data_IF_396191263722
#
_entry.id   IF_396191263722
#
_cell.length_a   1.000
_cell.length_b   1.000
_cell.length_c   1.000
_cell.angle_alpha   90.00
_cell.angle_beta   90.00
_cell.angle_gamma   90.00
#
_symmetry.space_group_name_H-M   'P 1'
#
loop_
_entity.id
_entity.type
_entity.pdbx_description
1 polymer ?
#
# COMPACT_ATOMS: atom_id res chain seq x y z
N UNK A 1 8.46 0.68 -3.06
CA UNK A 1 9.14 0.42 -4.17
C UNK A 1 9.11 -0.70 -4.60
N UNK A 2 8.98 -1.20 -6.14
CA UNK A 2 8.95 -1.88 -7.15
C UNK A 2 10.20 -3.04 -6.98
N UNK A 3 9.53 -4.25 -7.10
CA UNK A 3 10.87 -5.51 -7.31
C UNK A 3 11.18 -5.55 -8.77
N UNK A 4 12.42 -5.60 -8.94
CA UNK A 4 12.56 -5.81 -10.19
C UNK A 4 12.93 -6.93 -10.99
N UNK A 5 12.42 -7.34 -12.17
CA UNK A 5 13.06 -8.65 -13.01
C UNK A 5 14.11 -9.26 -12.48
N UNK A 6 14.86 -8.65 -12.90
CA UNK A 6 16.17 -9.23 -12.28
C UNK A 6 16.70 -9.74 -11.18
N UNK A 7 15.78 -9.47 -10.05
CA UNK A 7 15.54 -9.63 -8.51
C UNK A 7 14.67 -10.91 -8.98
N UNK A 8 13.63 -11.01 -9.32
CA UNK A 8 12.99 -11.99 -9.42
C UNK A 8 13.74 -13.64 -9.60
N UNK A 9 14.37 -12.88 -11.10
CA UNK A 9 14.71 -14.09 -11.95
C UNK A 9 16.18 -14.34 -10.61
N UNK A 10 16.75 -13.82 -10.25
CA UNK A 10 17.86 -14.19 -9.50
C UNK A 10 17.72 -15.17 -7.90
N UNK A 11 16.80 -14.27 -7.51
CA UNK A 11 15.75 -15.46 -6.68
C UNK A 11 15.27 -16.33 -6.60
N UNK A 12 14.46 -16.86 -8.14
CA UNK A 12 13.87 -18.33 -8.32
C UNK A 12 15.46 -19.09 -8.94
N UNK A 13 16.21 -18.35 -9.46
CA UNK A 13 17.50 -19.06 -9.38
C UNK A 13 18.14 -19.87 -8.49
N UNK A 14 18.16 -19.21 -7.20
CA UNK A 14 18.36 -19.33 -5.98
C UNK A 14 17.66 -20.68 -4.96
N UNK A 15 16.68 -20.30 -5.52
CA UNK A 15 15.33 -21.01 -4.49
C UNK A 15 14.84 -22.25 -5.50
N UNK A 16 14.86 -23.01 -6.53
CA UNK A 16 14.64 -23.44 -7.47
C UNK A 16 15.85 -24.93 -6.96
N UNK A 17 16.90 -24.84 -6.84
CA UNK A 17 18.10 -25.35 -6.61
C UNK A 17 17.84 -25.94 -5.34
N UNK A 18 17.37 -25.19 -4.53
CA UNK A 18 16.65 -25.53 -2.86
C UNK A 18 15.56 -26.51 -2.78
N UNK A 19 14.78 -26.12 -3.96
CA UNK A 19 13.22 -26.74 -3.41
C UNK A 19 12.59 -25.88 -2.62
N UNK A 20 12.64 -24.55 -2.69
CA UNK A 20 12.13 -23.46 -2.19
C UNK A 20 10.93 -23.00 -3.08
N UNK A 21 9.75 -22.79 -2.41
CA UNK A 21 8.83 -22.64 -2.93
C UNK A 21 8.73 -21.21 -2.92
N UNK A 22 8.56 -20.16 -3.67
CA UNK A 22 8.15 -18.86 -4.10
C UNK A 22 6.68 -18.54 -4.58
N UNK A 23 6.15 -18.24 -3.24
CA UNK A 23 4.62 -17.48 -3.12
C UNK A 23 4.58 -15.77 -3.48
N UNK A 24 4.08 -15.41 -4.23
CA UNK A 24 4.05 -13.88 -4.44
C UNK A 24 3.08 -13.32 -4.35
N UNK A 25 2.94 -11.98 -3.19
CA UNK A 25 1.98 -11.08 -2.90
C UNK A 25 1.57 -10.30 -4.35
N UNK A 26 0.60 -10.51 -4.95
CA UNK A 26 0.06 -10.30 -6.20
C UNK A 26 -0.20 -8.88 -5.96
N UNK A 27 -0.43 -8.42 -4.82
CA UNK A 27 -2.05 -7.49 -4.22
C UNK A 27 -1.60 -6.24 -5.25
N UNK A 28 0.09 -5.98 -5.78
CA UNK A 28 0.17 -4.76 -6.07
C UNK A 28 1.27 -5.21 -7.55
N UNK A 29 1.26 -6.42 -8.46
CA UNK A 29 1.36 -7.00 -9.40
C UNK A 29 1.62 -6.33 -10.60
N UNK A 30 0.53 -5.08 -10.45
CA UNK A 30 0.17 -4.51 -11.77
C UNK A 30 1.42 -2.95 -11.86
N UNK A 31 0.71 -2.08 -10.65
CA UNK A 31 2.09 -1.41 -10.78
C UNK A 31 3.07 -1.69 -10.69
N UNK A 32 3.53 -3.00 -10.01
CA UNK A 32 5.02 -2.82 -10.23
C UNK A 32 5.08 -3.39 -12.09
N UNK A 33 4.44 -3.66 -12.45
CA UNK A 33 4.86 -4.15 -13.91
C UNK A 33 5.10 -2.82 -14.68
N UNK A 34 4.08 -2.11 -14.32
CA UNK A 34 4.02 -0.51 -14.49
C UNK A 34 5.72 -0.32 -14.58
N UNK A 35 6.00 -0.38 -12.99
CA UNK A 35 7.57 0.46 -13.46
C UNK A 35 8.81 -0.15 -13.71
N UNK A 36 8.59 -1.70 -13.66
CA UNK A 36 9.96 -2.03 -14.59
C UNK A 36 9.60 -2.15 -16.15
N UNK A 37 8.82 -1.41 -16.76
CA UNK A 37 8.54 -1.03 -18.07
C UNK A 37 9.39 0.16 -18.20
N UNK A 38 9.04 1.14 -16.98
CA UNK A 38 9.50 2.23 -17.20
C UNK A 38 11.02 2.24 -16.65
N UNK A 39 11.76 1.65 -15.88
CA UNK A 39 12.67 1.63 -15.32
C UNK A 39 13.86 0.97 -15.24
N UNK A 40 13.43 -0.59 -16.01
CA UNK A 40 14.20 -1.88 -16.41
C UNK A 40 14.67 -1.45 -18.06
N UNK A 41 15.81 -1.76 -18.33
CA UNK A 41 16.34 -1.59 -19.69
C UNK A 41 15.75 -3.15 -19.93
N UNK A 42 15.00 -2.40 -21.59
CA UNK A 42 14.80 -4.19 -22.34
C UNK A 42 13.37 -4.00 -21.86
N UNK A 43 13.21 -3.26 -21.64
CA UNK A 43 11.32 -3.55 -21.25
C UNK A 43 10.43 -2.73 -21.96
N UNK A 44 10.97 -1.65 -22.28
CA UNK A 44 10.29 -0.15 -22.52
C UNK A 44 8.70 -0.58 -23.82
N UNK A 45 9.57 -1.74 -24.90
CA UNK A 45 8.68 -1.88 -25.90
C UNK A 45 7.57 -2.90 -25.37
N UNK A 46 7.40 -3.98 -24.11
CA UNK A 46 6.66 -4.77 -23.54
C UNK A 46 5.71 -4.18 -22.87
N UNK A 47 3.98 -4.27 -23.19
CA UNK A 47 3.23 -4.90 -22.71
C UNK A 47 2.90 -4.79 -20.91
N UNK A 48 2.11 -3.84 -19.95
CA UNK A 48 2.29 -4.35 -18.60
C UNK A 48 1.88 -6.13 -18.73
N UNK A 49 0.91 -6.58 -19.49
CA UNK A 49 0.58 -7.99 -19.42
C UNK A 49 1.90 -8.65 -19.51
N UNK A 50 2.57 -8.49 -20.69
CA UNK A 50 3.67 -9.57 -20.47
C UNK A 50 4.52 -9.37 -19.65
N UNK A 51 4.83 -8.07 -19.32
CA UNK A 51 5.39 -8.15 -17.92
C UNK A 51 5.35 -8.74 -16.98
N UNK A 52 4.06 -8.51 -16.45
CA UNK A 52 3.43 -9.40 -15.46
C UNK A 52 3.21 -11.13 -15.75
N UNK A 53 2.84 -11.65 -17.12
CA UNK A 53 3.48 -12.53 -16.84
C UNK A 53 4.47 -13.44 -16.77
N UNK A 54 5.99 -12.60 -17.09
CA UNK A 54 7.13 -12.79 -17.11
C UNK A 54 7.25 -12.58 -15.26
N UNK A 55 6.74 -12.23 -14.88
CA UNK A 55 7.06 -11.75 -13.15
C UNK A 55 6.47 -13.34 -12.62
N UNK A 56 4.96 -13.32 -12.95
CA UNK A 56 4.61 -14.69 -11.83
C UNK A 56 4.92 -16.09 -12.78
N UNK A 57 5.64 -16.20 -13.88
CA UNK A 57 6.42 -17.24 -14.53
C UNK A 57 7.69 -17.51 -13.43
N UNK A 58 8.12 -16.70 -12.88
CA UNK A 58 9.24 -16.58 -11.74
C UNK A 58 8.87 -17.28 -10.45
N UNK A 59 7.25 -17.69 -10.32
CA UNK A 59 7.07 -18.10 -8.91
C UNK A 59 6.44 -19.43 -9.22
N UNK A 60 6.24 -20.38 -8.08
CA UNK A 60 4.98 -21.45 -7.91
C UNK A 60 3.82 -21.21 -7.64
N UNK A 61 3.39 -19.88 -7.40
CA UNK A 61 1.94 -19.56 -7.75
C UNK A 61 1.67 -18.02 -6.34
N UNK A 62 0.70 -17.43 -6.08
CA UNK A 62 0.33 -16.26 -5.85
C UNK A 62 -1.12 -16.48 -4.87
N UNK A 63 -0.96 -15.20 -3.99
CA UNK A 63 -1.87 -14.78 -2.89
C UNK A 63 -2.07 -13.35 -3.69
N UNK A 64 -3.60 -12.63 -4.27
CA UNK A 64 -3.81 -11.80 -4.46
C UNK A 64 -5.06 -11.37 -4.29
N UNK A 65 -5.07 -9.67 -3.81
CA UNK A 65 -6.35 -8.97 -3.29
C UNK A 65 -6.21 -8.15 -4.55
N UNK A 66 -7.80 -8.73 -4.93
CA UNK A 66 -8.13 -7.64 -6.19
C UNK A 66 -8.68 -6.23 -5.82
N UNK A 67 -9.11 -6.05 -4.70
CA UNK A 67 -9.69 -4.92 -3.65
C UNK A 67 -8.48 -3.76 -4.05
N UNK A 68 -7.40 -4.38 -4.65
CA UNK A 68 -5.78 -3.28 -5.25
C UNK A 68 -6.21 -3.54 -6.98
N UNK A 69 -5.19 -3.87 -7.44
CA UNK A 69 -4.77 -4.08 -8.76
C UNK A 69 -5.44 -5.30 -9.63
N UNK A 70 -6.76 -4.57 -9.03
CA UNK A 70 -8.30 -5.78 -9.83
C UNK A 70 -9.71 -4.52 -9.84
N UNK A 71 -9.51 -3.52 -9.73
CA UNK A 71 -10.29 -2.90 -8.99
C UNK A 71 -11.98 -2.90 -8.55
N UNK A 72 -11.72 -4.15 -8.00
CA UNK A 72 -12.97 -4.79 -7.34
C UNK A 72 -13.14 -3.64 -5.44
N UNK A 73 -14.13 -3.65 -5.13
CA UNK A 73 -14.70 -3.46 -3.98
C UNK A 73 -14.27 -4.18 -2.85
N UNK A 74 -14.37 -5.73 -3.19
CA UNK A 74 -13.99 -7.11 -2.62
C UNK A 74 -13.35 -8.21 -3.31
N UNK A 75 -12.58 -9.22 -2.74
CA UNK A 75 -12.30 -10.69 -3.47
C UNK A 75 -10.95 -10.51 -3.57
N UNK A 76 -10.35 -11.63 -4.16
CA UNK A 76 -9.42 -12.57 -4.05
C UNK A 76 -8.89 -13.70 -4.41
N UNK A 77 -7.84 -14.19 -4.81
CA UNK A 77 -7.73 -15.42 -4.88
C UNK A 77 -6.97 -15.89 -4.73
N UNK A 78 -6.45 -17.19 -4.84
CA UNK A 78 -4.89 -17.98 -4.56
C UNK A 78 -5.05 -19.13 -5.94
N UNK A 79 -3.38 -18.96 -6.68
CA UNK A 79 -3.56 -19.80 -7.83
C UNK A 79 -1.99 -20.39 -7.58
N UNK A 80 -2.29 -21.45 -7.74
CA UNK A 80 -1.09 -22.71 -7.03
C UNK A 80 -0.38 -23.09 -8.65
N UNK A 81 0.27 -23.86 -8.45
CA UNK A 81 0.87 -24.67 -9.82
C UNK A 81 1.08 -26.20 -9.87
N UNK A 82 1.04 -26.33 -7.86
CA UNK A 82 1.39 -27.98 -7.80
C UNK A 82 -0.11 -28.35 -7.51
N UNK A 83 -0.36 -29.63 -8.10
CA UNK A 83 -2.07 -29.85 -7.80
C UNK A 83 -2.42 -30.34 -6.82
N UNK A 84 -1.32 -31.01 -5.99
CA UNK A 84 -1.52 -31.56 -4.62
C UNK A 84 -1.80 -30.52 -3.70
N UNK A 85 -0.98 -29.77 -4.04
CA UNK A 85 -1.34 -28.48 -2.40
C UNK A 85 -2.62 -27.24 -3.12
N UNK A 86 -3.04 -26.89 -4.24
CA UNK A 86 -4.43 -26.86 -5.30
C UNK A 86 -5.58 -27.89 -4.58
N UNK A 87 -5.59 -29.27 -4.49
CA UNK A 87 -6.36 -29.56 -3.74
C UNK A 87 -6.83 -29.31 -2.21
N UNK A 88 -5.22 -29.14 -1.24
CA UNK A 88 -5.10 -29.16 -0.20
C UNK A 88 -6.24 -27.85 0.00
N UNK A 89 -5.80 -26.85 -0.44
CA UNK A 89 -6.36 -25.55 -0.97
C UNK A 89 -7.88 -25.20 -1.03
N UNK A 90 -8.44 -25.92 -1.94
CA UNK A 90 -9.84 -26.44 -2.21
C UNK A 90 -10.24 -26.96 -0.83
N UNK A 91 -9.46 -28.04 -0.30
CA UNK A 91 -10.78 -28.48 0.22
C UNK A 91 -10.68 -27.03 1.92
N UNK A 92 -9.54 -26.67 1.79
CA UNK A 92 -9.69 -25.72 2.69
C UNK A 92 -10.75 -24.14 3.12
N UNK A 93 -10.68 -23.99 1.61
CA UNK A 93 -11.78 -23.12 1.13
C UNK A 93 -12.93 -23.36 1.27
N UNK A 94 -13.61 -24.67 1.52
CA UNK A 94 -14.71 -25.16 1.27
C UNK A 94 -15.30 -24.98 2.65
N UNK A 95 -14.13 -24.85 4.02
CA UNK A 95 -14.43 -24.85 5.07
C UNK A 95 -14.71 -23.55 5.66
N UNK A 96 -13.91 -22.47 5.36
CA UNK A 96 -13.40 -21.38 5.63
C UNK A 96 -14.22 -20.35 4.62
N UNK A 97 -14.23 -20.18 3.07
CA UNK A 97 -14.85 -19.22 2.31
C UNK A 97 -16.15 -19.56 1.58
N UNK A 98 -16.21 -20.88 1.24
CA UNK A 98 -17.22 -21.04 -0.10
C UNK A 98 -16.64 -22.78 -0.95
N UNK A 99 -17.17 -22.52 -1.54
CA UNK A 99 -16.86 -23.99 -3.00
C UNK A 99 -16.32 -23.11 -3.84
N UNK A 100 -15.55 -23.65 -4.23
CA UNK A 100 -14.01 -23.71 -5.22
C UNK A 100 -14.80 -22.74 -6.65
N UNK A 101 -15.74 -22.80 -6.86
CA UNK A 101 -16.18 -22.49 -8.12
C UNK A 101 -16.88 -20.53 -7.73
N UNK A 102 -16.55 -20.45 -6.64
CA UNK A 102 -16.94 -19.09 -6.05
C UNK A 102 -16.25 -18.47 -5.17
N UNK A 103 -15.52 -19.05 -4.03
CA UNK A 103 -15.07 -18.92 -3.03
C UNK A 103 -15.27 -18.07 -1.67
N UNK A 104 -16.83 -17.98 -1.17
CA UNK A 104 -17.37 -16.58 -0.52
C UNK A 104 -17.49 -15.23 -1.04
N UNK A 105 -17.50 -15.22 -2.94
CA UNK A 105 -17.74 -14.14 -3.76
C UNK A 105 -19.10 -14.52 -4.27
N UNK A 106 -19.96 -13.30 -5.12
CA UNK A 106 -21.01 -13.37 -5.33
C UNK A 106 -20.71 -13.41 -7.22
N UNK A 107 -21.96 -14.25 -7.73
CA UNK A 107 -20.95 -14.11 -9.01
C UNK A 107 -21.19 -13.21 -9.99
N UNK A 108 -21.35 -12.06 -9.44
CA UNK A 108 -21.30 -10.43 -10.19
C UNK A 108 -20.07 -9.92 -9.65
N UNK A 109 -19.24 -10.19 -7.98
CA UNK A 109 -18.39 -9.69 -7.87
C UNK A 109 -17.59 -10.76 -9.20
N UNK A 110 -17.00 -11.81 -9.37
CA UNK A 110 -16.38 -12.65 -10.07
C UNK A 110 -16.29 -12.16 -11.46
N UNK A 111 -17.10 -11.70 -12.09
CA UNK A 111 -17.50 -11.25 -13.00
C UNK A 111 -17.17 -9.60 -13.58
N UNK A 112 -17.37 -9.09 -12.55
CA UNK A 112 -16.37 -7.26 -12.41
C UNK A 112 -14.70 -7.44 -11.67
N UNK A 113 -14.80 -8.60 -11.57
CA UNK A 113 -13.29 -8.71 -10.88
C UNK A 113 -12.34 -8.87 -12.03
N UNK A 114 -12.96 -9.93 -12.93
CA UNK A 114 -12.36 -10.66 -14.35
C UNK A 114 -12.41 -9.19 -15.57
N UNK A 115 -13.17 -8.58 -15.27
CA UNK A 115 -13.42 -7.20 -16.49
C UNK A 115 -12.08 -6.54 -16.05
N UNK A 116 -12.03 -5.98 -14.21
CA UNK A 116 -11.06 -5.30 -13.58
C UNK A 116 -9.98 -5.50 -14.01
N UNK A 117 -9.77 -7.16 -14.11
CA UNK A 117 -7.97 -7.65 -14.37
C UNK A 117 -7.57 -7.44 -15.74
N UNK A 118 -8.35 -7.34 -16.73
CA UNK A 118 -7.78 -6.60 -18.24
C UNK A 118 -7.79 -5.55 -18.00
N UNK A 119 -8.99 -4.42 -17.61
CA UNK A 119 -8.99 -3.06 -17.79
C UNK A 119 -7.28 -2.31 -16.50
N UNK A 120 -7.16 -3.09 -15.63
CA UNK A 120 -5.76 -2.59 -14.82
C UNK A 120 -4.68 -2.52 -15.89
N UNK A 121 -4.35 -3.40 -16.80
CA UNK A 121 -3.46 -3.52 -17.56
C UNK A 121 -3.10 -2.53 -18.76
N UNK A 122 -4.18 -1.60 -18.73
CA UNK A 122 -3.82 -0.52 -19.79
C UNK A 122 -2.81 0.51 -19.51
N UNK A 123 -1.95 0.54 -20.10
CA UNK A 123 -0.81 1.61 -20.23
C UNK A 123 -1.12 2.84 -20.26
N UNK A 124 -1.86 3.35 -20.95
CA UNK A 124 -3.13 4.45 -20.24
C UNK A 124 -3.33 5.02 -19.07
N UNK A 125 -3.93 3.64 -18.32
CA UNK A 125 -4.37 3.89 -17.14
C UNK A 125 -3.15 3.64 -16.15
N UNK A 126 -2.36 2.80 -16.39
CA UNK A 126 -1.00 3.02 -15.23
C UNK A 126 -0.12 4.07 -15.11
N UNK A 127 0.19 4.91 -16.69
CA UNK A 127 0.04 6.14 -16.59
C UNK A 127 -0.22 7.32 -15.77
N UNK A 128 -1.90 7.40 -16.24
CA UNK A 128 -2.22 8.18 -15.65
C UNK A 128 -2.22 7.96 -14.11
N UNK A 129 -1.99 6.51 -13.70
CA UNK A 129 -2.25 6.32 -11.95
C UNK A 129 -0.99 6.41 -11.32
N UNK A 130 0.27 6.10 -12.02
CA UNK A 130 1.68 6.81 -11.75
C UNK A 130 2.24 8.30 -11.65
N UNK A 131 1.28 9.12 -12.41
CA UNK A 131 1.54 10.09 -12.83
C UNK A 131 0.75 11.45 -11.46
N UNK A 132 -0.33 10.69 -10.92
CA UNK A 132 -1.26 10.95 -10.12
C UNK A 132 -0.37 10.91 -8.94
N UNK A 133 0.36 9.65 -8.70
CA UNK A 133 1.14 10.12 -7.24
C UNK A 133 2.08 10.54 -7.31
N UNK A 134 2.46 10.62 -8.61
CA UNK A 134 3.66 11.38 -8.66
C UNK A 134 3.50 12.87 -8.52
N UNK A 135 2.92 13.62 -9.11
CA UNK A 135 1.93 14.66 -8.72
C UNK A 135 1.81 15.42 -7.67
N UNK A 136 1.18 14.46 -6.48
CA UNK A 136 1.18 14.74 -5.11
C UNK A 136 2.63 14.95 -4.70
N UNK A 137 3.49 14.03 -5.02
CA UNK A 137 4.48 13.86 -3.97
C UNK A 137 5.56 14.98 -4.80
N UNK A 138 5.72 15.42 -5.93
CA UNK A 138 6.34 16.99 -6.36
C UNK A 138 5.74 17.90 -5.73
N UNK A 139 4.46 17.90 -5.87
CA UNK A 139 4.11 19.24 -4.96
C UNK A 139 4.44 19.24 -3.34
N UNK A 140 4.18 18.28 -2.54
CA UNK A 140 4.70 18.23 -1.50
C UNK A 140 6.12 18.62 -0.93
N UNK A 141 7.17 18.37 -2.21
CA UNK A 141 8.21 18.34 -2.23
C UNK A 141 8.77 19.44 -2.09
N UNK A 142 8.14 20.68 -3.04
CA UNK A 142 8.00 21.84 -3.37
C UNK A 142 8.05 22.85 -2.08
N UNK A 143 6.97 22.45 -1.48
CA UNK A 143 6.81 23.00 -0.33
C UNK A 143 8.12 22.60 1.36
N UNK A 144 8.30 21.59 0.43
CA UNK A 144 9.43 21.34 1.67
C UNK A 144 9.12 20.07 2.70
N UNK A 145 8.18 19.96 2.42
CA UNK A 145 7.34 18.41 3.28
C UNK A 145 8.59 17.68 2.50
N UNK A 146 9.12 16.61 3.99
CA UNK A 146 9.57 14.92 3.70
C UNK A 146 8.85 13.84 3.06
N UNK A 147 9.04 13.26 2.03
CA UNK A 147 8.42 11.89 1.84
C UNK A 147 9.64 10.95 1.53
N UNK A 148 8.80 9.47 1.61
CA UNK A 148 9.68 8.46 1.12
C UNK A 148 10.05 8.61 -0.34
N UNK A 149 11.18 8.84 -0.48
CA UNK A 149 11.42 8.83 -2.20
C UNK A 149 12.29 7.72 -2.92
N UNK A 150 11.89 7.42 -4.33
CA UNK A 150 11.03 7.70 -5.03
C UNK A 150 9.60 7.20 -4.47
N UNK A 151 8.71 8.59 -5.06
CA UNK A 151 6.94 8.12 -4.57
C UNK A 151 6.28 6.44 -5.11
N UNK A 152 5.64 5.84 -4.81
CA UNK A 152 5.66 4.44 -5.18
C UNK A 152 4.56 4.51 -6.35
N UNK A 153 3.57 3.23 -6.36
CA UNK A 153 2.58 3.39 -7.46
C UNK A 153 1.00 3.77 -6.55
N UNK A 154 0.97 3.83 -5.64
CA UNK A 154 0.13 3.66 -4.93
C UNK A 154 -0.70 4.77 -3.61
N UNK A 155 0.64 5.18 -3.11
CA UNK A 155 0.69 6.32 -1.83
C UNK A 155 1.81 7.18 -2.11
N UNK A 156 2.08 8.26 -1.11
CA UNK A 156 2.65 9.20 -1.15
C UNK A 156 2.75 8.52 0.42
N UNK A 157 3.94 8.73 0.91
CA UNK A 157 4.54 8.70 2.16
C UNK A 157 4.85 9.89 2.99
N UNK A 158 4.91 10.47 4.12
CA UNK A 158 5.17 11.61 4.42
C UNK A 158 5.82 10.88 5.39
N UNK A 159 7.19 11.89 5.98
CA UNK A 159 7.92 11.69 7.42
C UNK A 159 7.68 12.60 8.02
N UNK A 160 6.17 12.08 9.25
CA UNK A 160 6.19 13.28 10.14
C UNK A 160 7.04 13.46 11.35
N UNK A 161 7.64 12.68 11.27
CA UNK A 161 8.70 13.28 12.31
C UNK A 161 9.57 14.11 12.30
N UNK A 162 10.19 14.46 10.85
CA UNK A 162 10.77 15.72 10.35
C UNK A 162 9.69 16.76 10.25
N UNK A 163 8.33 16.58 9.76
CA UNK A 163 6.72 17.16 9.72
C UNK A 163 6.82 18.13 11.77
N UNK A 164 6.78 17.42 12.34
CA UNK A 164 6.91 17.86 13.83
C UNK A 164 8.38 17.59 14.59
N UNK A 165 9.04 17.98 14.01
CA UNK A 165 10.52 17.68 14.97
C UNK A 165 10.39 17.72 16.39
N UNK A 166 9.66 18.80 16.86
CA UNK A 166 9.55 19.09 18.57
C UNK A 166 8.61 17.83 19.40
N UNK A 167 7.75 17.20 18.27
CA UNK A 167 6.89 16.21 19.28
C UNK A 167 7.92 14.62 18.98
N UNK A 168 7.97 14.19 20.21
CA UNK A 168 8.69 12.42 20.17
C UNK A 168 7.54 11.74 19.49
N UNK A 169 8.64 10.55 19.45
CA UNK A 169 7.88 9.62 18.84
C UNK A 169 6.92 8.93 19.86
N UNK A 170 6.91 9.19 20.97
CA UNK A 170 6.44 8.29 22.59
C UNK A 170 5.05 9.48 22.08
N UNK A 171 5.07 10.50 21.68
CA UNK A 171 3.44 11.27 21.63
C UNK A 171 3.15 11.29 20.37
N UNK A 172 3.31 10.48 19.26
CA UNK A 172 2.72 9.64 17.89
C UNK A 172 2.72 11.59 16.97
N UNK A 173 3.73 11.90 16.66
CA UNK A 173 4.00 12.86 15.40
C UNK A 173 3.21 12.46 14.14
N UNK A 174 3.11 11.20 13.38
CA UNK A 174 2.10 11.32 13.05
C UNK A 174 0.73 10.08 13.00
N UNK A 175 0.17 10.40 14.13
CA UNK A 175 -0.92 10.17 14.39
C UNK A 175 -1.56 11.81 14.75
N UNK A 176 -0.52 12.57 15.00
CA UNK A 176 -0.80 14.28 14.70
C UNK A 176 -1.08 14.69 13.86
N UNK A 177 -0.24 14.45 12.81
CA UNK A 177 -0.79 14.80 11.60
C UNK A 177 -1.72 14.56 10.85
N UNK A 178 -2.27 13.13 11.24
CA UNK A 178 -3.35 12.47 10.67
C UNK A 178 -4.92 13.39 10.87
N UNK A 179 -4.55 13.62 12.46
CA UNK A 179 -5.69 14.36 13.01
C UNK A 179 -5.69 15.99 12.37
N UNK A 180 -4.39 16.20 12.48
CA UNK A 180 -4.39 18.01 12.39
C UNK A 180 -4.92 17.65 10.68
N UNK A 181 -4.48 17.08 9.98
CA UNK A 181 -5.21 16.85 8.31
C UNK A 181 -6.58 16.82 8.60
N UNK A 182 -7.29 16.15 8.85
CA UNK A 182 -8.49 15.97 9.11
C UNK A 182 -9.21 16.91 9.69
N UNK A 183 -8.36 17.43 10.90
CA UNK A 183 -9.08 18.86 11.40
C UNK A 183 -9.27 20.16 10.42
N UNK A 184 -8.10 20.57 9.18
CA UNK A 184 -7.91 21.36 8.69
C UNK A 184 -8.71 21.41 7.59
N UNK A 185 -8.54 19.96 6.55
CA UNK A 185 -9.13 19.77 5.49
C UNK A 185 -10.58 18.75 5.41
N UNK A 186 -10.35 18.22 6.18
CA UNK A 186 -11.20 17.04 6.22
C UNK A 186 -10.94 15.78 5.60
N UNK A 187 -9.26 15.79 5.38
CA UNK A 187 -8.75 14.86 4.65
C UNK A 187 -7.89 13.33 5.55
N UNK A 188 -8.37 12.12 5.11
CA UNK A 188 -8.29 10.85 5.95
C UNK A 188 -6.82 10.49 5.40
N UNK A 189 -5.82 10.46 6.39
CA UNK A 189 -4.31 9.90 5.74
C UNK A 189 -4.34 8.55 7.14
N UNK A 190 -3.66 7.60 6.97
CA UNK A 190 -3.09 6.56 7.42
C UNK A 190 -1.94 6.46 8.19
N UNK A 191 -2.03 6.78 9.68
CA UNK A 191 -0.69 6.52 10.54
C UNK A 191 0.33 5.10 10.26
N UNK A 192 1.16 5.56 10.24
CA UNK A 192 2.43 4.04 9.74
C UNK A 192 3.46 4.62 10.78
N UNK A 193 3.66 4.43 11.47
CA UNK A 193 4.69 4.75 13.08
C UNK A 193 4.06 4.51 14.19
N UNK A 194 4.45 5.33 15.22
CA UNK A 194 4.44 4.63 16.60
C UNK A 194 3.18 3.78 17.57
N UNK A 195 1.73 4.58 16.59
CA UNK A 195 0.83 3.96 16.97
C UNK A 195 0.07 2.41 16.50
N UNK A 196 1.04 2.38 15.25
CA UNK A 196 0.82 0.86 14.76
C UNK A 196 1.40 0.05 14.89
N UNK A 197 3.17 0.31 15.50
CA UNK A 197 4.23 -0.78 15.14
C UNK A 197 5.15 -0.33 16.41
N UNK A 198 4.94 0.66 17.46
CA UNK A 198 5.44 1.09 18.69
C UNK A 198 4.91 -0.06 19.51
N UNK A 199 5.49 -0.23 20.74
CA UNK A 199 5.67 -1.18 21.87
C UNK A 199 5.21 -0.29 23.09
N UNK A 200 4.60 -0.89 24.00
CA UNK A 200 4.64 -0.72 25.34
C UNK A 200 5.08 -2.04 26.03
N UNK A 201 6.48 -1.57 26.84
CA UNK A 201 7.10 -2.50 27.55
C UNK A 201 6.90 -1.81 29.16
N UNK A 202 6.09 -2.44 29.83
CA UNK A 202 6.24 -2.15 31.64
C UNK A 202 6.00 -0.72 31.48
N UNK A 203 4.40 -0.44 30.72
CA UNK A 203 4.30 0.84 30.75
C UNK A 203 4.86 1.83 30.28
N UNK A 204 6.05 1.54 29.43
CA UNK A 204 7.15 2.49 28.95
C UNK A 204 6.61 2.41 27.39
N UNK A 205 5.83 3.61 26.29
CA UNK A 205 6.03 3.64 25.45
C UNK A 205 7.28 3.24 24.43
N UNK A 206 7.01 2.68 23.73
CA UNK A 206 8.88 2.53 22.56
C UNK A 206 8.17 3.38 21.15
N UNK A 207 8.64 3.73 20.97
CA UNK A 207 8.69 4.93 19.62
C UNK A 207 9.15 3.42 18.64
N UNK A 208 8.12 3.40 17.00
CA UNK A 208 9.04 2.74 15.53
C UNK A 208 9.86 3.84 15.11
N UNK A 209 10.82 3.40 14.51
CA UNK A 209 11.78 3.30 13.61
C UNK A 209 11.64 4.55 13.21
N UNK A 210 9.84 4.44 12.29
CA UNK A 210 9.74 5.87 11.18
C UNK A 210 8.41 6.12 11.83
N UNK A 211 8.26 7.55 11.89
CA UNK A 211 6.85 8.43 11.34
C UNK A 211 6.68 8.34 10.60
N UNK A 212 5.68 7.13 9.70
CA UNK A 212 4.97 7.77 8.29
C UNK A 212 3.55 7.90 8.73
N UNK A 213 3.52 8.81 7.67
CA UNK A 213 1.87 9.23 7.02
C UNK A 213 2.02 8.61 5.30
N UNK A 214 0.28 7.17 5.28
CA UNK A 214 0.65 7.21 3.86
C UNK A 214 -1.00 7.66 3.46
N UNK A 215 -0.86 8.34 2.59
CA UNK A 215 -2.11 9.44 1.54
C UNK A 215 -1.83 8.15 0.46
N UNK A 216 -2.72 7.53 0.55
CA UNK A 216 -3.36 6.18 0.06
C UNK A 216 -4.01 6.67 -1.16
N UNK A 217 -4.09 6.83 -2.33
CA UNK A 217 -5.11 6.97 -3.60
C UNK A 217 -5.93 5.93 -3.97
N UNK A 218 -6.96 5.97 -3.95
CA UNK A 218 -8.15 5.28 -4.67
C UNK A 218 -7.87 5.17 -6.06
N UNK A 219 -8.25 4.15 -6.86
CA UNK A 219 -7.86 4.04 -8.47
C UNK A 219 -9.36 4.85 -9.19
N UNK A 220 -9.20 5.72 -9.63
CA UNK A 220 -10.34 6.44 -10.54
C UNK A 220 -11.05 7.03 -9.96
N UNK A 221 -10.86 7.68 -8.68
CA UNK A 221 -11.93 8.50 -7.90
C UNK A 221 -11.61 9.72 -7.69
N UNK A 222 -10.40 9.99 -6.97
CA UNK A 222 -9.88 11.44 -7.01
C UNK A 222 -9.54 12.57 -8.45
N UNK A 223 -9.77 12.85 -8.86
CA UNK A 223 -9.40 13.91 -10.11
C UNK A 223 -7.82 15.16 -9.58
N UNK A 224 -7.13 15.99 -10.57
CA UNK A 224 -5.88 16.40 -10.00
C UNK A 224 -6.04 17.31 -8.94
N UNK A 225 -7.34 18.22 -8.92
CA UNK A 225 -7.74 19.37 -8.08
C UNK A 225 -8.22 18.51 -6.93
N UNK A 226 -8.41 17.71 -6.97
CA UNK A 226 -8.75 16.77 -4.90
C UNK A 226 -7.15 16.73 -5.06
N UNK A 227 -6.33 16.40 -5.42
CA UNK A 227 -4.99 16.07 -4.99
C UNK A 227 -4.53 17.26 -5.16
N UNK A 228 -4.28 18.65 -5.90
CA UNK A 228 -4.29 19.73 -5.38
C UNK A 228 -4.68 20.12 -4.08
N UNK A 229 -5.91 20.16 -3.79
CA UNK A 229 -6.52 20.34 -2.58
C UNK A 229 -5.64 19.41 -1.36
N UNK A 230 -5.44 18.59 -1.37
CA UNK A 230 -4.59 17.84 -0.50
C UNK A 230 -3.01 18.40 -0.12
N UNK A 231 -2.48 18.72 -1.33
CA UNK A 231 -1.71 19.63 -1.25
C UNK A 231 -1.66 21.00 -0.63
N UNK A 232 -2.41 21.47 -0.69
CA UNK A 232 -2.52 23.09 -0.53
C UNK A 232 -2.76 22.96 1.37
N UNK A 233 -3.65 22.25 1.86
CA UNK A 233 -3.75 21.78 3.01
C UNK A 233 -2.88 21.53 3.74
N UNK A 234 -2.13 20.61 3.28
CA UNK A 234 -0.68 20.17 3.83
C UNK A 234 0.19 21.32 3.80
N UNK A 235 0.43 22.35 2.89
CA UNK A 235 1.18 23.42 2.87
C UNK A 235 0.68 24.52 3.84
N UNK A 236 -0.37 24.56 3.97
CA UNK A 236 -0.97 25.39 5.55
C UNK A 236 -0.71 24.86 6.77
N UNK A 237 -0.52 23.20 6.78
CA UNK A 237 -0.59 22.19 8.02
C UNK A 237 1.15 22.87 8.29
N UNK A 238 2.06 23.13 7.06
CA UNK A 238 3.26 23.10 7.37
C UNK A 238 3.82 24.71 7.82
N UNK A 239 2.95 25.55 7.58
CA UNK A 239 3.71 27.00 7.78
C UNK A 239 3.41 27.14 9.30
N UNK A 240 2.21 26.34 10.06
CA UNK A 240 2.00 26.66 11.35
C UNK A 240 2.09 25.08 12.07
N UNK A 241 3.38 24.41 11.43
CA UNK A 241 3.40 22.88 12.12
C UNK A 241 4.27 22.99 13.61
N UNK A 242 4.82 24.05 13.99
CA UNK A 242 5.21 24.76 15.09
C UNK A 242 4.18 24.65 16.70
N UNK A 243 3.08 24.87 16.58
CA UNK A 243 1.86 24.74 16.86
C UNK A 243 1.28 23.73 17.52
N UNK A 244 1.38 22.58 16.57
CA UNK A 244 0.89 20.94 16.96
C UNK A 244 1.44 20.73 18.24
N UNK A 245 0.61 19.94 19.07
CA UNK A 245 0.87 18.94 20.08
C UNK A 245 0.59 17.56 20.15
N UNK A 246 1.70 16.84 21.07
CA UNK A 246 1.68 15.48 21.16
C UNK A 246 0.25 14.83 21.32
N UNK A 247 0.14 13.52 21.28
CA UNK A 247 -1.15 12.81 21.64
C UNK A 247 -0.37 11.71 22.90
N UNK A 248 -1.70 11.36 23.77
CA UNK A 248 -1.47 10.00 24.74
C UNK A 248 -2.07 9.01 24.23
N UNK A 249 -2.12 8.16 24.32
CA UNK A 249 -2.98 6.82 24.35
C UNK A 249 -3.96 6.92 25.55
N UNK A 250 -5.07 6.78 25.55
CA UNK A 250 -5.40 6.69 26.85
C UNK A 250 -6.21 5.46 26.85
N UNK A 251 -6.64 4.74 25.97
CA UNK A 251 -7.24 3.31 26.14
C UNK A 251 -6.86 2.57 24.68
N UNK A 252 -6.43 1.36 24.79
CA UNK A 252 -6.30 0.59 23.26
C UNK A 252 -6.28 -1.07 23.95
N UNK A 253 -6.25 -1.28 22.76
CA UNK A 253 -6.63 -3.29 22.80
C UNK A 253 -5.21 -3.73 22.88
N UNK A 254 -5.13 -5.29 23.23
CA UNK A 254 -4.03 -6.13 23.67
C UNK A 254 -2.98 -6.34 21.80
N UNK A 255 -3.83 -5.95 20.73
CA UNK A 255 -3.28 -6.10 19.44
C UNK A 255 -3.73 -5.17 18.94
N UNK A 256 -2.94 -5.08 17.42
CA UNK A 256 -3.45 -4.10 16.35
C UNK A 256 -3.65 -2.98 16.87
N UNK A 257 -3.37 -2.20 18.10
CA UNK A 257 -4.14 -1.24 19.12
C UNK A 257 -4.29 -0.20 18.25
N UNK A 258 -3.89 0.17 17.04
CA UNK A 258 -4.02 1.15 16.00
C UNK A 258 -5.42 1.52 15.13
N UNK A 259 -5.86 0.46 15.38
CA UNK A 259 -7.61 0.24 15.13
C UNK A 259 -8.59 0.76 15.82
N UNK A 260 -8.29 1.20 17.24
CA UNK A 260 -9.31 0.67 18.46
C UNK A 260 -8.50 1.92 19.37
N UNK A 261 -7.63 2.32 19.26
CA UNK A 261 -6.79 3.06 20.32
C UNK A 261 -7.64 4.31 20.27
N UNK A 262 -7.81 5.01 21.72
CA UNK A 262 -8.19 5.75 22.41
C UNK A 262 -7.04 6.92 22.38
N UNK A 263 -6.94 8.48 21.58
CA UNK A 263 -5.88 9.01 22.18
C UNK A 263 -6.48 10.61 23.09
N UNK A 264 -5.98 11.63 23.62
CA UNK A 264 -5.87 12.80 23.48
C UNK A 264 -4.48 13.50 23.63
N UNK A 265 -4.55 15.18 24.07
CA UNK A 265 -3.86 15.93 23.86
C UNK A 265 -2.75 15.69 24.73
N UNK A 266 -1.34 15.84 25.17
CA UNK A 266 -0.46 16.18 25.51
C UNK A 266 -0.73 17.23 26.60
#
# INVERSE_FOLDING_TARGET
>A
QPVSLANLRELRAYTKERGIRVILDATRAVENAWFIKQREPGYADKTPKEIAQEMFSHADGATMSLKKDGFGNIGGFLALNDDAMSEQARNLLILTEGFPTYGGLAGRDLEALAVGLDEVLEEPYLHYRAATIKFLADKLTETGVKIVQPPGGHAVYIDAKRFYPHISATEFPAQVFVNELYLAGGVRGVEIGSVMFGKCVDGVEIGADRELVRLALPRRVYTQAHVTYVADVIAEMWERRSEARGLRIVKQAPFLRHFTAQLEPV
#
